data_IF_036665933538
#
_entry.id   IF_036665933538
#
_cell.length_a   1.000
_cell.length_b   1.000
_cell.length_c   1.000
_cell.angle_alpha   90.00
_cell.angle_beta   90.00
_cell.angle_gamma   90.00
#
_symmetry.space_group_name_H-M   'P 1'
#
loop_
_entity.id
_entity.type
_entity.pdbx_description
1 polymer ?
#
# COMPACT_ATOMS: atom_id res chain seq x y z
N UNK A 1 2.67 -10.07 -14.04
CA UNK A 1 1.95 -9.12 -14.62
C UNK A 1 0.36 -9.20 -14.16
N UNK A 2 -0.11 -8.11 -14.06
CA UNK A 2 -1.14 -7.80 -13.74
C UNK A 2 -1.81 -7.19 -14.74
N UNK A 3 -3.51 -7.09 -14.99
CA UNK A 3 -3.86 -5.60 -15.86
C UNK A 3 -4.56 -5.02 -14.84
N UNK A 4 -4.24 -4.92 -13.70
CA UNK A 4 -4.49 -4.23 -12.89
C UNK A 4 -3.22 -2.79 -12.85
N UNK A 5 -3.50 -1.49 -13.68
CA UNK A 5 -3.07 -0.33 -13.74
C UNK A 5 -2.12 -0.19 -12.38
N UNK A 6 -0.57 0.51 -12.58
CA UNK A 6 -0.30 1.27 -11.11
C UNK A 6 -1.51 2.48 -10.64
N UNK A 7 -1.74 3.01 -9.17
CA UNK A 7 -2.48 4.00 -8.72
C UNK A 7 -1.44 4.78 -7.94
N UNK A 8 -2.14 5.85 -8.02
CA UNK A 8 -1.18 6.80 -7.02
C UNK A 8 -1.81 6.14 -5.51
N UNK A 9 -0.73 6.61 -4.40
CA UNK A 9 -0.29 5.67 -3.25
C UNK A 9 -1.70 6.51 -2.14
N UNK A 10 -1.54 8.03 -2.35
CA UNK A 10 -2.53 9.07 -2.02
C UNK A 10 -3.61 8.74 -1.95
N UNK A 11 -3.78 8.50 -3.03
CA UNK A 11 -5.31 8.37 -3.40
C UNK A 11 -5.78 7.29 -3.11
N UNK A 12 -5.01 6.21 -3.03
CA UNK A 12 -5.74 4.94 -2.57
C UNK A 12 -6.01 4.40 -1.23
N UNK A 13 -5.16 5.35 -0.41
CA UNK A 13 -4.93 5.61 0.76
C UNK A 13 -6.36 5.96 1.12
N UNK A 14 -6.40 7.31 0.53
CA UNK A 14 -7.42 8.02 1.05
C UNK A 14 -8.95 7.38 0.41
N UNK A 15 -8.70 6.47 -0.51
CA UNK A 15 -10.64 5.97 -0.56
C UNK A 15 -10.46 5.23 0.53
N UNK A 16 -9.27 4.18 0.67
CA UNK A 16 -9.03 3.47 1.51
C UNK A 16 -10.08 3.66 2.98
N UNK A 17 -9.39 5.07 3.37
CA UNK A 17 -9.99 5.36 4.80
C UNK A 17 -11.36 6.41 4.36
N UNK A 18 -11.81 6.62 3.25
CA UNK A 18 -13.19 6.90 3.14
C UNK A 18 -14.43 6.12 3.58
N UNK A 19 -13.98 4.58 2.52
CA UNK A 19 -14.28 3.47 2.58
C UNK A 19 -14.76 2.99 4.48
N UNK A 20 -13.65 2.75 4.37
CA UNK A 20 -13.64 3.02 6.68
C UNK A 20 -14.67 3.61 7.48
N UNK A 21 -14.66 5.07 7.28
CA UNK A 21 -15.58 5.83 7.91
C UNK A 21 -17.11 5.81 6.55
N UNK A 22 -17.31 5.26 5.78
CA UNK A 22 -18.51 4.89 5.48
C UNK A 22 -18.34 3.83 4.55
N UNK A 23 -18.88 2.81 4.83
CA UNK A 23 -18.82 1.44 4.21
C UNK A 23 -19.67 1.29 3.16
N UNK A 24 -20.78 2.09 2.89
CA UNK A 24 -21.99 2.31 2.16
C UNK A 24 -21.56 3.02 1.01
N UNK A 25 -20.54 3.47 0.87
CA UNK A 25 -19.79 4.41 -0.02
C UNK A 25 -19.91 4.05 -1.44
N UNK A 26 -20.59 4.58 -2.29
CA UNK A 26 -20.68 4.37 -3.94
C UNK A 26 -19.31 4.70 -4.41
N UNK A 27 -19.48 4.17 -5.63
CA UNK A 27 -18.50 4.41 -6.81
C UNK A 27 -17.85 5.91 -6.69
N UNK A 28 -18.69 6.92 -7.04
CA UNK A 28 -18.90 7.85 -7.23
C UNK A 28 -17.64 8.82 -6.20
N UNK A 29 -18.33 8.16 -5.21
CA UNK A 29 -17.65 8.77 -3.73
C UNK A 29 -16.24 8.52 -3.78
N UNK A 30 -16.14 6.99 -4.07
CA UNK A 30 -14.39 6.90 -4.36
C UNK A 30 -14.02 7.27 -5.49
N UNK A 31 -14.21 7.73 -6.21
CA UNK A 31 -13.68 8.12 -7.55
C UNK A 31 -13.56 9.66 -7.00
N UNK A 32 -13.95 10.02 -6.01
CA UNK A 32 -13.68 11.54 -5.84
C UNK A 32 -11.97 11.53 -4.69
N UNK A 33 -11.81 10.40 -4.84
CA UNK A 33 -10.42 10.21 -3.96
C UNK A 33 -9.42 9.12 -5.14
N UNK A 34 -10.07 8.17 -5.51
CA UNK A 34 -9.29 7.63 -6.79
C UNK A 34 -9.40 7.96 -8.47
N UNK A 35 -9.12 9.10 -8.24
CA UNK A 35 -9.36 9.92 -10.00
C UNK A 35 -9.15 8.64 -10.69
N UNK A 36 -8.52 8.06 -11.16
CA UNK A 36 -8.14 7.04 -12.17
C UNK A 36 -6.85 6.11 -11.82
N UNK A 37 -5.89 5.57 -12.82
CA UNK A 37 -4.72 5.15 -12.89
C UNK A 37 -3.64 6.22 -13.10
N UNK A 38 -2.53 5.69 -12.51
CA UNK A 38 -1.14 6.72 -12.41
C UNK A 38 -0.14 6.17 -12.46
N UNK A 39 0.49 6.19 -13.82
CA UNK A 39 1.59 5.53 -13.96
C UNK A 39 3.02 6.20 -13.50
N UNK A 40 3.85 5.45 -13.68
CA UNK A 40 4.97 6.21 -12.94
C UNK A 40 5.82 6.61 -14.22
N UNK A 41 5.30 6.54 -15.68
CA UNK A 41 5.52 6.88 -16.77
C UNK A 41 4.80 8.37 -17.24
N UNK A 42 4.14 8.60 -16.18
CA UNK A 42 3.09 9.98 -16.61
C UNK A 42 2.07 9.96 -17.62
N UNK A 43 2.08 10.96 -18.61
CA UNK A 43 1.15 10.62 -19.45
C UNK A 43 0.39 11.26 -19.03
N UNK A 44 -0.73 10.98 -20.66
CA UNK A 44 -1.97 11.83 -20.12
C UNK A 44 -2.98 10.35 -20.43
N UNK A 45 -4.27 10.38 -19.86
CA UNK A 45 -5.60 9.67 -19.71
C UNK A 45 -6.57 10.38 -21.15
N UNK A 46 -6.62 10.10 -22.08
CA UNK A 46 -8.16 10.75 -22.47
C UNK A 46 -9.36 10.14 -21.97
N UNK A 47 -9.89 11.00 -21.58
CA UNK A 47 -11.60 10.55 -21.28
C UNK A 47 -11.75 9.98 -19.36
N UNK A 48 -12.92 10.18 -19.10
CA UNK A 48 -13.21 9.01 -17.96
C UNK A 48 -13.87 7.99 -17.80
N UNK A 49 -14.27 7.90 -19.38
CA UNK A 49 -15.58 6.50 -19.34
C UNK A 49 -14.58 5.71 -19.35
N UNK A 50 -13.43 5.01 -19.90
CA UNK A 50 -12.49 3.69 -19.74
C UNK A 50 -12.29 3.77 -18.33
N UNK A 51 -12.58 4.72 -17.11
CA UNK A 51 -12.05 4.56 -15.92
C UNK A 51 -13.43 4.64 -14.91
N UNK A 52 -14.65 4.65 -15.43
CA UNK A 52 -15.57 4.43 -14.77
C UNK A 52 -16.09 3.48 -15.52
N UNK A 53 -16.62 2.91 -16.63
CA UNK A 53 -16.04 1.04 -16.71
C UNK A 53 -15.17 0.25 -15.87
N UNK A 54 -14.01 0.44 -15.57
CA UNK A 54 -13.07 0.10 -15.19
C UNK A 54 -13.68 -0.31 -13.58
N UNK A 55 -13.63 0.83 -12.89
CA UNK A 55 -14.43 0.82 -11.70
C UNK A 55 -15.20 -0.09 -11.20
N UNK A 56 -16.41 0.49 -12.35
CA UNK A 56 -17.68 -0.12 -11.80
C UNK A 56 -17.67 -1.72 -11.88
N UNK A 57 -16.87 -2.57 -12.91
CA UNK A 57 -17.15 -3.92 -13.57
C UNK A 57 -15.82 -4.69 -13.67
N UNK A 58 -14.79 -3.95 -12.96
CA UNK A 58 -13.15 -4.60 -12.95
C UNK A 58 -12.65 -5.10 -14.23
N UNK A 59 -13.50 -4.00 -15.22
CA UNK A 59 -13.31 -4.20 -17.28
C UNK A 59 -12.90 -3.01 -17.32
N UNK A 60 -12.13 -2.31 -18.15
CA UNK A 60 -12.48 -0.97 -18.57
C UNK A 60 -11.02 -1.07 -19.90
N UNK A 61 -11.35 0.36 -20.71
CA UNK A 61 -10.08 0.49 -21.82
C UNK A 61 -9.61 1.86 -21.46
N UNK A 62 -8.61 1.93 -21.07
CA UNK A 62 -8.08 3.46 -20.87
C UNK A 62 -7.12 4.03 -21.99
N UNK A 63 -7.48 5.51 -23.07
CA UNK A 63 -6.80 5.85 -24.20
C UNK A 63 -5.47 6.44 -22.88
N UNK A 64 -4.36 6.25 -23.16
CA UNK A 64 -3.00 6.68 -22.81
C UNK A 64 -2.58 7.31 -24.16
N UNK A 65 -2.44 8.42 -23.82
CA UNK A 65 -1.26 8.98 -24.43
C UNK A 65 -0.05 9.87 -24.12
N UNK A 66 1.13 9.55 -24.40
CA UNK A 66 2.63 10.68 -24.32
C UNK A 66 2.19 11.95 -24.03
N UNK A 67 2.83 13.06 -23.17
CA UNK A 67 2.91 14.02 -23.29
C UNK A 67 3.90 14.56 -24.25
N UNK A 68 3.11 15.51 -25.21
CA UNK A 68 4.12 16.41 -26.67
C UNK A 68 3.77 17.92 -26.27
N UNK A 69 4.45 18.93 -26.50
CA UNK A 69 4.66 19.99 -26.82
C UNK A 69 4.80 20.10 -28.38
N UNK A 70 4.47 21.22 -28.68
CA UNK A 70 4.69 21.93 -30.15
C UNK A 70 5.19 23.32 -29.58
N UNK A 71 6.38 23.34 -30.08
CA UNK A 71 7.29 24.20 -29.95
C UNK A 71 8.04 25.31 -31.13
N UNK A 72 7.75 26.85 -30.83
CA UNK A 72 7.87 27.25 -32.46
C UNK A 72 9.34 28.01 -32.46
N UNK A 73 10.15 27.75 -33.03
CA UNK A 73 11.68 28.06 -33.26
C UNK A 73 11.66 29.39 -33.65
N UNK A 74 12.76 30.21 -33.75
CA UNK A 74 12.86 31.35 -34.22
C UNK A 74 12.87 31.97 -35.60
N UNK A 75 13.16 31.13 -36.26
CA UNK A 75 13.27 30.85 -37.60
C UNK A 75 12.26 30.56 -38.32
N UNK A 76 10.70 30.39 -37.18
CA UNK A 76 9.60 30.21 -37.65
C UNK A 76 8.95 28.24 -38.04
N UNK A 77 10.19 27.72 -37.75
CA UNK A 77 10.38 26.46 -37.71
C UNK A 77 9.11 26.03 -36.59
N UNK A 78 8.55 24.96 -36.93
CA UNK A 78 7.84 24.24 -35.39
C UNK A 78 8.57 22.34 -35.34
N UNK A 79 8.66 22.71 -33.90
CA UNK A 79 9.59 20.91 -33.67
C UNK A 79 7.98 20.50 -32.66
N UNK A 80 8.11 18.93 -32.61
CA UNK A 80 7.33 18.76 -31.55
C UNK A 80 8.49 17.90 -30.80
N UNK A 81 7.95 18.09 -29.10
CA UNK A 81 9.05 17.78 -27.82
C UNK A 81 8.14 16.66 -27.08
N UNK A 82 8.45 15.53 -27.59
CA UNK A 82 7.89 14.11 -26.52
C UNK A 82 8.54 14.04 -25.38
N UNK A 83 8.16 14.16 -24.29
CA UNK A 83 8.73 14.21 -22.99
C UNK A 83 8.21 13.03 -21.56
N UNK A 84 7.19 12.99 -22.06
CA UNK A 84 6.56 11.07 -21.62
C UNK A 84 6.08 10.47 -22.87
N UNK A 85 6.20 9.50 -22.45
CA UNK A 85 5.34 7.94 -23.61
C UNK A 85 4.55 7.12 -22.47
N UNK A 86 3.53 6.48 -23.49
CA UNK A 86 2.18 5.99 -22.86
C UNK A 86 3.47 4.27 -22.24
N UNK A 87 2.95 4.10 -20.20
CA UNK A 87 2.80 3.27 -19.86
C UNK A 87 3.79 1.77 -20.95
N UNK A 88 4.64 0.99 -20.42
CA UNK A 88 4.88 -0.26 -21.35
C UNK A 88 5.03 0.51 -22.57
N UNK A 89 5.22 1.25 -23.24
CA UNK A 89 6.15 1.33 -24.76
C UNK A 89 7.48 1.75 -24.52
N UNK A 90 8.16 0.69 -25.52
CA UNK A 90 9.41 0.57 -25.72
C UNK A 90 10.16 2.23 -26.81
N UNK A 91 10.62 3.07 -25.96
CA UNK A 91 11.16 4.61 -26.72
C UNK A 91 11.57 4.17 -28.19
N UNK A 92 12.48 3.09 -28.21
CA UNK A 92 13.73 2.89 -29.31
C UNK A 92 12.73 2.53 -30.70
N UNK A 93 11.65 1.40 -30.07
CA UNK A 93 10.57 0.98 -31.59
C UNK A 93 9.41 1.88 -31.99
N UNK A 94 8.80 2.92 -30.63
CA UNK A 94 8.31 4.18 -31.49
C UNK A 94 8.89 5.03 -31.93
N UNK A 95 10.30 5.39 -31.84
CA UNK A 95 10.85 6.48 -32.42
C UNK A 95 11.38 5.43 -34.30
N UNK A 96 11.61 4.35 -33.88
CA UNK A 96 11.45 3.55 -35.57
C UNK A 96 10.35 3.63 -36.05
N UNK A 97 9.10 3.11 -35.48
CA UNK A 97 7.63 3.06 -36.24
C UNK A 97 7.43 5.10 -37.07
N UNK A 98 8.04 5.88 -35.80
CA UNK A 98 7.66 7.22 -36.33
C UNK A 98 8.81 7.75 -37.90
N UNK A 99 9.77 6.78 -37.98
CA UNK A 99 10.77 6.91 -38.83
C UNK A 99 10.51 6.14 -40.11
N UNK A 100 9.53 4.68 -40.06
CA UNK A 100 9.30 4.62 -40.88
C UNK A 100 8.13 4.92 -41.60
N UNK A 101 6.85 5.58 -40.59
CA UNK A 101 6.31 6.17 -40.93
C UNK A 101 6.57 7.43 -42.42
N UNK A 102 7.41 8.09 -42.30
CA UNK A 102 8.46 9.24 -42.39
C UNK A 102 8.83 8.66 -44.02
N UNK A 103 9.29 7.33 -43.87
CA UNK A 103 9.39 6.49 -45.40
C UNK A 103 9.03 6.16 -45.88
N UNK A 104 7.94 5.53 -45.54
CA UNK A 104 5.75 5.35 -46.31
C UNK A 104 5.50 6.28 -46.74
N UNK A 105 5.70 7.63 -46.48
CA UNK A 105 5.33 9.39 -46.64
C UNK A 105 3.58 9.10 -45.88
N UNK A 106 3.56 7.76 -45.12
CA UNK A 106 2.10 8.03 -44.60
C UNK A 106 2.07 9.64 -43.47
N UNK A 107 3.27 10.03 -43.62
CA UNK A 107 3.46 11.02 -42.01
C UNK A 107 4.18 12.03 -43.40
N UNK A 108 4.02 13.29 -43.56
CA UNK A 108 4.25 14.39 -44.36
C UNK A 108 4.71 15.59 -43.30
N UNK A 109 5.91 16.12 -44.10
CA UNK A 109 6.31 17.15 -43.19
C UNK A 109 7.48 16.76 -41.98
N UNK A 110 7.31 16.06 -41.58
CA UNK A 110 8.75 16.02 -40.54
C UNK A 110 10.29 15.43 -41.08
N UNK A 111 10.93 16.37 -40.83
CA UNK A 111 12.63 16.75 -41.11
C UNK A 111 13.20 15.54 -40.38
N UNK A 112 13.62 15.51 -39.50
CA UNK A 112 14.13 14.47 -38.36
C UNK A 112 13.37 14.32 -37.11
N UNK A 113 14.25 13.11 -36.53
CA UNK A 113 13.51 12.65 -35.50
C UNK A 113 15.04 12.20 -34.53
N UNK A 114 15.03 12.92 -33.29
CA UNK A 114 16.11 12.68 -32.52
C UNK A 114 15.83 12.27 -31.27
N UNK A 115 16.18 11.47 -30.50
CA UNK A 115 16.52 10.92 -29.04
C UNK A 115 17.18 11.97 -28.31
N UNK A 116 16.74 12.95 -27.56
CA UNK A 116 17.78 13.83 -26.66
C UNK A 116 17.50 13.41 -25.62
N UNK A 117 17.21 12.57 -24.93
CA UNK A 117 17.20 11.56 -23.51
C UNK A 117 18.48 11.96 -22.72
N UNK A 118 18.38 12.53 -21.52
CA UNK A 118 19.47 12.79 -20.86
C UNK A 118 19.52 12.67 -19.31
N UNK A 119 20.22 12.53 -18.21
CA UNK A 119 19.84 12.69 -16.98
C UNK A 119 18.80 13.43 -16.49
N UNK A 120 18.69 14.69 -17.05
CA UNK A 120 17.59 15.44 -16.97
C UNK A 120 16.42 14.72 -17.25
N UNK A 121 15.73 13.80 -17.81
CA UNK A 121 14.59 13.39 -18.21
C UNK A 121 14.66 13.07 -19.64
N UNK A 122 13.44 11.87 -20.09
CA UNK A 122 13.43 11.59 -21.42
C UNK A 122 13.10 13.18 -22.41
N UNK A 123 13.42 12.84 -23.42
CA UNK A 123 13.15 13.87 -24.65
C UNK A 123 13.18 13.32 -25.96
N UNK A 124 12.18 13.53 -26.65
CA UNK A 124 12.38 13.01 -28.10
C UNK A 124 11.84 14.41 -28.98
N UNK A 125 12.82 14.90 -29.84
CA UNK A 125 12.52 15.54 -30.60
C UNK A 125 12.12 15.65 -32.34
N UNK A 126 10.60 15.94 -32.31
CA UNK A 126 10.03 15.72 -33.85
C UNK A 126 10.48 17.20 -34.79
N UNK A 127 11.64 16.79 -35.47
CA UNK A 127 11.51 18.73 -36.30
C UNK A 127 10.82 18.93 -37.69
N UNK A 128 10.02 19.37 -37.32
CA UNK A 128 9.00 19.81 -39.07
C UNK A 128 10.00 20.49 -39.69
N UNK A 129 9.26 20.06 -41.20
CA UNK A 129 10.15 21.43 -42.16
C UNK A 129 8.64 22.48 -42.39
N UNK A 130 9.62 23.50 -43.00
CA UNK A 130 8.98 24.86 -42.52
C UNK A 130 7.10 24.74 -43.26
N UNK A 131 6.49 25.41 -42.91
CA UNK A 131 5.14 25.23 -43.15
C UNK A 131 4.21 24.22 -43.10
N UNK A 132 5.31 23.18 -42.42
CA UNK A 132 4.33 21.85 -42.12
C UNK A 132 3.47 22.15 -40.89
N UNK A 133 2.28 21.69 -41.06
CA UNK A 133 1.30 21.63 -39.51
C UNK A 133 1.56 20.84 -38.67
N UNK A 134 2.03 21.20 -37.48
CA UNK A 134 2.69 20.18 -36.43
C UNK A 134 0.88 19.47 -35.77
N UNK A 135 0.47 20.62 -35.40
CA UNK A 135 -0.97 19.58 -35.07
C UNK A 135 -1.24 18.17 -35.65
N UNK A 136 -1.97 18.91 -36.87
CA UNK A 136 -2.17 17.46 -37.61
C UNK A 136 -1.03 16.34 -37.76
N UNK A 137 0.28 16.54 -37.80
CA UNK A 137 1.41 15.69 -37.39
C UNK A 137 1.83 15.18 -36.25
N UNK A 138 1.17 16.02 -34.98
CA UNK A 138 0.94 14.99 -33.68
C UNK A 138 -0.36 14.40 -33.75
N UNK A 139 -1.44 14.66 -33.90
CA UNK A 139 -2.41 13.77 -34.41
C UNK A 139 -2.12 12.38 -35.36
N UNK A 140 -1.34 12.51 -36.51
CA UNK A 140 -1.04 11.65 -36.96
C UNK A 140 -0.20 10.57 -36.38
N UNK A 141 0.58 11.06 -35.39
CA UNK A 141 1.31 10.31 -34.98
C UNK A 141 1.03 9.69 -33.68
N UNK A 142 -0.34 9.92 -33.07
CA UNK A 142 -1.01 9.34 -32.31
C UNK A 142 -1.75 8.11 -32.88
N UNK A 143 -2.34 8.42 -34.01
CA UNK A 143 -3.30 7.88 -34.37
C UNK A 143 -2.64 6.64 -35.31
N UNK A 144 -1.08 6.76 -35.51
CA UNK A 144 -0.50 5.75 -36.25
C UNK A 144 0.86 4.82 -35.07
N UNK A 145 0.88 5.20 -34.20
CA UNK A 145 1.81 4.90 -33.35
C UNK A 145 1.56 4.62 -31.53
N UNK A 146 2.40 4.49 -31.20
CA UNK A 146 1.96 3.72 -29.70
C UNK A 146 2.57 5.43 -28.90
N UNK A 147 2.50 6.59 -29.47
CA UNK A 147 2.55 7.44 -28.55
C UNK A 147 1.10 7.57 -28.02
N UNK A 148 0.07 7.04 -28.74
CA UNK A 148 -1.20 6.74 -28.07
C UNK A 148 -1.78 5.54 -27.66
N UNK A 149 -2.01 4.69 -26.95
CA UNK A 149 -2.04 2.93 -26.76
C UNK A 149 -3.22 2.50 -26.06
N UNK A 150 -3.60 1.95 -26.18
CA UNK A 150 -4.88 1.51 -25.09
C UNK A 150 -4.27 0.76 -24.12
N UNK A 151 -4.95 0.82 -22.62
CA UNK A 151 -4.39 0.22 -21.66
C UNK A 151 -5.42 -0.87 -21.11
N UNK A 152 -5.89 -1.85 -21.40
CA UNK A 152 -6.79 -3.07 -20.66
C UNK A 152 -6.80 -3.19 -19.72
N UNK A 153 -7.48 -2.98 -19.27
CA UNK A 153 -8.18 -3.00 -17.52
C UNK A 153 -8.51 -4.48 -17.16
N UNK A 154 -8.14 -5.16 -16.36
CA UNK A 154 -8.75 -6.21 -15.70
C UNK A 154 -8.61 -6.03 -14.41
N UNK A 155 -9.54 -6.23 -13.81
CA UNK A 155 -8.96 -6.40 -11.86
C UNK A 155 -8.82 -7.72 -11.60
N UNK A 156 -8.43 -8.66 -11.86
CA UNK A 156 -8.64 -10.33 -11.45
C UNK A 156 -7.64 -9.84 -10.14
N UNK A 157 -8.11 -10.40 -8.74
CA UNK A 157 -7.70 -10.85 -7.72
C UNK A 157 -7.94 -12.06 -6.89
N UNK A 158 -7.02 -12.63 -6.27
CA UNK A 158 -7.44 -14.28 -5.62
C UNK A 158 -7.66 -13.68 -4.39
N UNK A 159 -9.43 -13.80 -4.11
CA UNK A 159 -10.35 -13.75 -2.95
C UNK A 159 -10.36 -15.21 -2.45
N UNK A 160 -10.10 -15.37 -0.99
CA UNK A 160 -9.62 -16.87 -0.56
C UNK A 160 -9.37 -17.79 -1.60
N UNK A 161 -8.29 -17.44 -2.32
CA UNK A 161 -7.55 -18.15 -3.57
C UNK A 161 -7.93 -18.39 -4.28
N UNK A 162 -9.49 -18.00 -4.50
CA UNK A 162 -10.36 -18.22 -5.94
C UNK A 162 -10.54 -16.76 -6.62
N UNK A 163 -9.83 -16.96 -8.09
CA UNK A 163 -9.40 -15.79 -9.12
C UNK A 163 -11.06 -15.03 -8.92
N UNK A 164 -11.12 -13.94 -8.92
CA UNK A 164 -12.40 -12.99 -9.26
C UNK A 164 -12.81 -11.69 -9.75
N UNK A 165 -12.90 -11.36 -10.79
CA UNK A 165 -12.77 -9.78 -11.19
C UNK A 165 -13.66 -8.58 -10.35
N UNK A 166 -12.96 -8.18 -9.67
CA UNK A 166 -13.98 -7.23 -8.41
C UNK A 166 -13.80 -5.71 -9.45
N UNK A 167 -14.58 -5.32 -8.84
CA UNK A 167 -14.79 -3.42 -8.99
C UNK A 167 -14.19 -3.23 -8.19
N UNK A 168 -13.60 -1.46 -8.56
CA UNK A 168 -12.77 -0.80 -7.24
C UNK A 168 -13.08 -0.75 -5.83
N UNK A 169 -14.67 -0.84 -5.46
CA UNK A 169 -15.40 -0.85 -4.28
C UNK A 169 -14.95 -2.25 -3.62
N UNK A 170 -15.39 -3.13 -4.49
CA UNK A 170 -15.07 -4.40 -3.92
C UNK A 170 -13.41 -4.75 -3.65
N UNK A 171 -12.54 -4.37 -4.54
CA UNK A 171 -11.28 -4.03 -3.91
C UNK A 171 -10.67 -3.41 -2.65
N UNK A 172 -10.94 -2.41 -2.52
CA UNK A 172 -10.47 -2.00 -1.55
C UNK A 172 -11.37 -2.53 -0.38
N UNK A 173 -12.39 -2.91 -0.37
CA UNK A 173 -13.44 -4.07 0.63
C UNK A 173 -12.21 -5.00 1.02
N UNK A 174 -11.64 -5.72 0.19
CA UNK A 174 -11.02 -6.59 0.35
C UNK A 174 -9.76 -6.63 1.31
N UNK A 175 -9.36 -5.43 0.97
CA UNK A 175 -8.41 -4.87 1.42
C UNK A 175 -8.31 -4.76 2.87
N UNK A 176 -9.25 -3.73 3.20
CA UNK A 176 -9.61 -3.56 4.60
C UNK A 176 -9.83 -4.73 5.19
N UNK A 177 -10.67 -5.48 4.90
CA UNK A 177 -11.16 -6.87 5.83
C UNK A 177 -9.75 -7.33 5.43
N UNK A 178 -9.03 -7.63 4.93
CA UNK A 178 -7.58 -8.42 4.95
C UNK A 178 -6.83 -7.37 6.36
N UNK A 179 -6.67 -6.26 6.29
CA UNK A 179 -6.04 -5.46 6.93
C UNK A 179 -6.75 -5.50 8.84
N UNK A 180 -7.72 -5.05 8.75
CA UNK A 180 -8.49 -5.93 9.58
C UNK A 180 -8.04 -7.56 10.52
N UNK A 181 -8.16 -7.92 9.59
CA UNK A 181 -7.74 -9.53 10.16
C UNK A 181 -5.87 -9.83 10.74
N UNK A 182 -5.11 -9.25 9.66
CA UNK A 182 -3.95 -8.65 10.35
C UNK A 182 -3.48 -8.27 11.20
N UNK A 183 -4.34 -6.73 12.27
CA UNK A 183 -4.68 -6.43 13.03
C UNK A 183 -4.79 -7.03 14.10
N UNK A 184 -6.00 -7.91 13.57
CA UNK A 184 -6.40 -8.89 15.30
C UNK A 184 -5.56 -10.16 15.28
N UNK A 185 -4.87 -10.80 14.08
CA UNK A 185 -3.62 -12.18 14.47
C UNK A 185 -2.84 -11.41 15.11
N UNK A 186 -2.10 -9.98 14.31
CA UNK A 186 -0.72 -9.56 15.39
C UNK A 186 -1.07 -9.56 16.70
N UNK A 187 -2.06 -8.55 17.12
CA UNK A 187 -2.68 -8.02 18.39
C UNK A 187 -3.12 -8.94 19.63
N UNK A 188 -3.90 -10.20 18.83
CA UNK A 188 -3.78 -11.72 19.28
C UNK A 188 -2.31 -12.73 20.11
N UNK A 189 -1.69 -12.19 18.92
CA UNK A 189 -0.11 -12.77 19.47
C UNK A 189 0.68 -12.25 20.50
N UNK A 190 0.59 -11.05 19.80
CA UNK A 190 1.38 -9.66 21.04
C UNK A 190 0.63 -9.92 22.46
N UNK A 191 -0.82 -10.02 22.89
CA UNK A 191 -1.68 -10.29 24.01
C UNK A 191 -1.00 -11.84 24.62
N UNK A 192 -1.34 -12.68 23.85
CA UNK A 192 -0.56 -14.33 24.39
C UNK A 192 0.81 -14.05 25.14
N UNK A 193 1.72 -14.04 24.41
CA UNK A 193 3.41 -13.40 24.46
C UNK A 193 3.08 -12.70 25.63
N UNK A 194 2.36 -11.48 25.78
CA UNK A 194 2.94 -10.62 27.29
C UNK A 194 1.37 -11.26 28.04
N UNK A 195 0.38 -11.80 28.09
CA UNK A 195 -0.54 -12.70 29.56
C UNK A 195 0.79 -14.13 29.59
N UNK A 196 1.47 -14.56 29.01
CA UNK A 196 2.50 -15.89 29.06
C UNK A 196 3.50 -15.18 30.18
N UNK A 197 4.55 -14.01 29.92
CA UNK A 197 5.06 -12.87 30.35
C UNK A 197 5.17 -12.58 31.40
N UNK A 198 4.02 -12.16 32.09
CA UNK A 198 2.95 -11.63 33.00
C UNK A 198 2.73 -12.54 34.05
N UNK A 199 2.33 -13.53 33.54
CA UNK A 199 2.03 -14.43 34.20
C UNK A 199 3.05 -15.62 35.03
N UNK A 200 4.44 -15.48 34.76
CA UNK A 200 5.75 -15.39 35.26
C UNK A 200 6.58 -14.75 36.17
N UNK A 201 5.77 -13.52 35.65
CA UNK A 201 6.16 -11.93 36.72
C UNK A 201 5.58 -11.90 38.05
N UNK A 202 4.48 -12.38 37.46
CA UNK A 202 3.36 -12.26 38.76
C UNK A 202 3.78 -13.72 39.70
N UNK A 203 4.39 -14.61 39.18
CA UNK A 203 4.74 -15.48 40.33
C UNK A 203 5.76 -15.06 40.98
N UNK A 204 6.99 -14.10 39.70
CA UNK A 204 8.11 -14.24 40.32
C UNK A 204 7.66 -13.14 41.79
N UNK A 205 6.90 -11.90 41.56
CA UNK A 205 6.35 -11.17 42.63
C UNK A 205 6.18 -11.55 43.94
N UNK A 206 5.18 -12.58 43.62
CA UNK A 206 4.88 -13.31 44.43
C UNK A 206 6.05 -14.37 45.88
N UNK A 207 6.56 -15.06 44.55
CA UNK A 207 7.81 -15.86 45.26
C UNK A 207 8.76 -14.71 46.10
N UNK A 208 9.13 -13.41 45.64
CA UNK A 208 9.82 -12.47 46.24
C UNK A 208 9.46 -12.08 47.72
N UNK A 209 7.85 -12.06 47.99
CA UNK A 209 7.46 -12.23 49.43
C UNK A 209 7.83 -13.20 50.33
N UNK A 210 7.29 -14.32 49.99
CA UNK A 210 7.60 -15.79 50.35
C UNK A 210 8.74 -16.09 50.21
N UNK A 211 9.44 -15.77 49.96
CA UNK A 211 11.31 -16.16 49.66
C UNK A 211 12.46 -17.05 50.49
N UNK A 212 11.85 -16.54 51.57
CA UNK A 212 12.55 -17.59 52.76
C UNK A 212 11.84 -18.57 53.19
N UNK A 213 10.66 -18.68 52.71
CA UNK A 213 9.97 -20.08 52.65
C UNK A 213 10.12 -21.29 51.62
N UNK A 214 10.31 -19.91 50.48
CA UNK A 214 10.43 -21.06 49.11
C UNK A 214 11.90 -21.52 49.58
N UNK A 215 13.43 -20.91 50.01
CA UNK A 215 14.42 -21.58 50.25
C UNK A 215 14.45 -22.94 51.04
N UNK A 216 13.70 -22.39 52.41
CA UNK A 216 13.50 -23.45 53.03
C UNK A 216 13.03 -24.59 52.44
N UNK A 217 12.14 -24.70 51.45
CA UNK A 217 11.62 -25.54 50.93
C UNK A 217 12.30 -26.29 49.74
N UNK A 218 13.23 -25.62 49.17
CA UNK A 218 13.92 -25.88 47.85
C UNK A 218 15.01 -26.73 48.73
N UNK A 219 15.63 -26.49 49.81
CA UNK A 219 16.61 -26.97 50.89
C UNK A 219 16.58 -28.57 51.40
N UNK A 220 15.02 -28.37 51.73
CA UNK A 220 14.50 -29.90 52.41
C UNK A 220 14.07 -30.67 50.92
N UNK A 221 14.27 -30.04 50.09
CA UNK A 221 14.60 -31.66 49.04
C UNK A 221 15.42 -32.36 48.53
N UNK A 222 15.70 -33.59 48.31
CA UNK A 222 16.69 -34.54 48.14
C UNK A 222 17.14 -34.75 47.38
N UNK A 223 16.31 -34.21 46.16
CA UNK A 223 16.70 -34.75 45.10
C UNK A 223 16.48 -33.23 43.72
N UNK A 224 16.80 -33.08 42.62
CA UNK A 224 17.10 -32.32 41.85
C UNK A 224 16.49 -30.98 41.50
N UNK A 225 16.45 -30.34 40.26
CA UNK A 225 15.84 -29.64 40.27
C UNK A 225 14.30 -29.92 39.94
N UNK A 226 14.06 -31.33 39.61
CA UNK A 226 12.53 -31.47 39.00
C UNK A 226 11.94 -31.64 40.71
N UNK A 227 12.14 -32.14 41.66
CA UNK A 227 12.04 -32.22 42.70
C UNK A 227 11.22 -31.31 43.64
N UNK A 228 12.27 -29.84 43.61
CA UNK A 228 12.28 -28.69 44.01
C UNK A 228 11.35 -27.46 43.27
N UNK A 229 11.06 -28.26 42.03
CA UNK A 229 9.92 -27.50 41.27
C UNK A 229 8.54 -28.16 42.03
N UNK A 230 8.84 -29.45 42.07
CA UNK A 230 7.31 -30.39 42.11
C UNK A 230 7.26 -29.82 43.95
N UNK A 231 8.17 -29.35 44.68
CA UNK A 231 7.22 -29.11 45.93
C UNK A 231 7.33 -27.45 46.22
N UNK A 232 7.60 -27.03 45.34
CA UNK A 232 7.63 -25.25 45.04
C UNK A 232 5.98 -25.20 44.81
N UNK A 233 5.58 -25.87 43.57
CA UNK A 233 4.14 -26.17 42.90
C UNK A 233 3.42 -26.47 44.18
N UNK A 234 3.43 -27.34 44.77
CA UNK A 234 2.22 -28.43 45.99
C UNK A 234 2.15 -27.53 47.09
N UNK A 235 3.95 -26.92 47.83
CA UNK A 235 3.12 -25.86 48.60
C UNK A 235 3.08 -24.71 48.71
N UNK A 236 2.95 -24.07 47.47
CA UNK A 236 2.50 -22.24 47.49
C UNK A 236 1.85 -22.23 46.57
N UNK A 237 0.89 -23.06 46.20
CA UNK A 237 -0.07 -22.87 44.41
C UNK A 237 0.37 -22.65 43.44
N UNK A 238 2.13 -22.43 42.83
CA UNK A 238 2.51 -21.84 41.99
C UNK A 238 2.48 -23.19 40.35
N UNK A 239 2.33 -22.69 39.29
CA UNK A 239 1.70 -23.94 38.21
C UNK A 239 3.58 -24.27 38.23
N UNK A 240 3.33 -25.09 37.37
CA UNK A 240 4.59 -25.77 36.62
C UNK A 240 5.47 -24.09 35.62
N UNK A 241 4.84 -23.27 35.16
CA UNK A 241 5.95 -22.76 34.35
C UNK A 241 6.41 -21.32 35.39
N UNK A 242 5.58 -21.06 36.21
CA UNK A 242 5.72 -20.03 37.42
C UNK A 242 7.14 -21.09 38.45
N UNK A 243 6.58 -21.94 38.85
CA UNK A 243 7.43 -23.01 39.74
C UNK A 243 8.92 -22.93 39.01
N UNK A 244 9.02 -23.46 37.31
CA UNK A 244 10.30 -23.61 37.07
C UNK A 244 10.79 -22.26 36.86
N UNK A 245 10.38 -20.90 36.42
CA UNK A 245 10.87 -19.87 36.91
C UNK A 245 11.19 -19.50 38.00
N UNK A 246 11.06 -19.26 39.08
CA UNK A 246 11.51 -19.64 40.82
C UNK A 246 12.47 -20.49 40.98
N UNK A 247 12.27 -21.69 40.84
CA UNK A 247 13.67 -22.28 40.75
C UNK A 247 14.72 -22.19 40.28
N UNK A 248 14.69 -21.53 38.98
CA UNK A 248 15.79 -20.88 38.17
C UNK A 248 15.97 -19.27 38.76
N UNK A 249 15.49 -19.02 39.40
CA UNK A 249 15.42 -17.46 39.59
C UNK A 249 17.53 -17.34 40.36
N UNK A 250 18.10 -16.03 39.98
CA UNK A 250 19.50 -16.41 40.33
C UNK A 250 19.22 -15.31 42.13
N UNK A 251 20.10 -15.55 42.87
CA UNK A 251 19.97 -14.73 44.31
C UNK A 251 19.78 -13.31 43.84
N UNK A 252 20.74 -12.78 42.85
CA UNK A 252 20.88 -11.52 42.78
C UNK A 252 19.47 -10.85 42.53
N UNK A 253 18.60 -11.53 41.66
CA UNK A 253 17.17 -11.33 41.52
C UNK A 253 16.47 -10.26 43.03
N UNK A 254 17.18 -10.87 43.84
CA UNK A 254 16.61 -10.04 45.01
C UNK A 254 16.33 -9.10 45.79
N UNK A 255 17.65 -8.63 44.83
CA UNK A 255 18.39 -6.99 45.22
C UNK A 255 16.62 -5.70 44.99
N UNK A 256 16.53 -4.86 46.10
CA UNK A 256 15.35 -3.76 45.63
C UNK A 256 15.23 -3.34 44.96
N UNK A 257 16.25 -3.03 43.64
CA UNK A 257 16.10 -2.40 42.25
C UNK A 257 15.75 -3.43 41.67
N UNK A 258 16.19 -4.68 41.12
CA UNK A 258 15.35 -5.82 40.45
C UNK A 258 13.90 -6.19 40.63
N UNK A 259 13.58 -6.58 42.01
CA UNK A 259 12.87 -6.97 42.12
C UNK A 259 11.42 -5.09 42.11
N UNK A 260 11.90 -3.94 42.08
CA UNK A 260 11.20 -2.92 41.63
C UNK A 260 11.20 -2.68 40.11
N UNK A 261 11.61 -3.82 39.63
CA UNK A 261 12.08 -3.87 37.91
C UNK A 261 11.18 -5.08 37.40
N UNK A 262 10.53 -5.53 38.28
CA UNK A 262 9.83 -6.99 37.99
C UNK A 262 8.25 -6.27 37.92
N UNK A 263 8.03 -5.50 38.94
CA UNK A 263 6.78 -4.68 39.06
C UNK A 263 6.38 -4.04 38.52
N UNK A 264 7.61 -3.08 37.78
CA UNK A 264 7.40 -1.79 37.06
C UNK A 264 7.13 -2.89 35.36
N UNK A 265 7.82 -3.93 34.59
CA UNK A 265 7.14 -4.31 33.99
C UNK A 265 5.74 -5.33 34.08
N UNK A 266 5.51 -5.95 35.21
CA UNK A 266 4.61 -6.01 35.26
C UNK A 266 3.33 -5.62 35.10
N UNK A 267 3.54 -4.60 35.68
CA UNK A 267 2.55 -2.84 35.80
C UNK A 267 2.02 -2.82 34.01
N UNK A 268 3.12 -2.58 33.61
CA UNK A 268 3.13 -2.35 31.86
C UNK A 268 2.83 -3.27 30.87
N UNK A 269 3.20 -4.03 31.43
CA UNK A 269 2.70 -5.48 30.64
C UNK A 269 0.95 -5.81 30.60
N UNK A 270 0.62 -5.24 32.06
CA UNK A 270 -0.71 -5.48 32.33
C UNK A 270 -1.72 -4.30 31.75
N UNK A 271 -1.24 -3.20 31.83
CA UNK A 271 -1.77 -1.94 30.92
C UNK A 271 -1.98 -2.04 29.91
N UNK A 272 -0.98 -3.15 29.02
CA UNK A 272 -0.72 -3.37 27.96
C UNK A 272 -1.84 -4.46 27.49
N UNK A 273 -2.13 -5.43 28.03
CA UNK A 273 -2.69 -6.41 28.03
C UNK A 273 -4.33 -6.06 27.89
N UNK A 274 -4.55 -5.33 29.05
CA UNK A 274 -5.74 -4.46 29.11
C UNK A 274 -6.46 -3.63 27.51
N UNK A 275 -5.36 -3.03 27.48
CA UNK A 275 -5.98 -2.19 26.06
C UNK A 275 -5.90 -2.47 24.78
N UNK A 276 -5.24 -4.17 24.80
CA UNK A 276 -5.10 -5.20 23.48
C UNK A 276 -6.42 -5.64 24.14
N UNK A 277 -6.60 -6.11 25.04
CA UNK A 277 -8.27 -6.93 24.98
C UNK A 277 -9.66 -5.99 24.92
N UNK A 278 -8.98 -4.53 24.87
CA UNK A 278 -10.16 -4.07 24.59
C UNK A 278 -10.30 -2.91 23.12
N UNK A 279 -9.33 -3.47 22.62
CA UNK A 279 -9.22 -3.23 21.43
C UNK A 279 -10.11 -4.03 20.71
N UNK A 280 -9.41 -5.49 20.96
CA UNK A 280 -9.87 -6.91 20.15
C UNK A 280 -11.41 -7.08 20.25
N UNK A 281 -12.07 -6.65 21.19
CA UNK A 281 -13.65 -6.78 21.86
C UNK A 281 -14.36 -5.86 20.84
N UNK A 282 -13.82 -4.59 20.11
CA UNK A 282 -14.26 -3.32 19.20
C UNK A 282 -13.65 -3.17 18.06
N UNK A 283 -14.36 -3.74 17.22
CA UNK A 283 -14.52 -3.37 15.65
C UNK A 283 -13.98 -2.12 15.38
N UNK A 284 -14.55 -1.28 15.81
CA UNK A 284 -14.40 0.33 15.36
C UNK A 284 -12.72 0.63 15.96
N UNK A 285 -12.22 0.19 16.97
CA UNK A 285 -10.81 0.17 17.27
C UNK A 285 -9.96 -0.45 16.51
N UNK A 286 -10.23 -1.25 16.15
CA UNK A 286 -9.49 -2.25 15.22
C UNK A 286 -9.38 -1.41 14.01
N UNK A 287 -10.54 -1.06 13.48
CA UNK A 287 -10.38 -0.11 12.13
C UNK A 287 -10.30 1.39 12.69
N UNK A 288 -9.71 1.59 13.66
CA UNK A 288 -9.15 3.16 13.67
C UNK A 288 -7.48 2.87 13.64
N UNK A 289 -7.25 0.81 13.92
CA UNK A 289 -5.77 1.10 14.10
C UNK A 289 -5.36 0.89 12.63
N UNK A 290 -6.17 0.43 11.60
CA UNK A 290 -6.03 0.44 10.37
C UNK A 290 -5.74 1.60 9.79
N UNK A 291 -7.18 2.49 10.02
CA UNK A 291 -6.79 3.89 9.59
C UNK A 291 -5.84 4.59 9.69
N UNK A 292 -5.03 4.31 10.89
CA UNK A 292 -4.08 4.98 11.65
C UNK A 292 -2.76 4.63 11.03
N UNK A 293 -2.87 3.59 10.70
CA UNK A 293 -1.12 2.48 9.65
C UNK A 293 -1.19 3.12 8.64
N UNK A 294 -2.83 3.21 7.87
CA UNK A 294 -2.45 4.01 6.43
C UNK A 294 -2.29 5.35 6.39
N UNK A 295 -3.17 6.06 6.85
CA UNK A 295 -2.68 7.61 7.30
C UNK A 295 -1.24 8.15 7.45
N UNK A 296 -0.34 6.85 8.22
CA UNK A 296 1.03 6.98 8.57
C UNK A 296 1.64 6.64 7.23
N UNK A 297 1.17 5.54 6.47
CA UNK A 297 2.13 5.21 4.93
C UNK A 297 1.38 6.24 4.27
N UNK A 298 0.56 6.92 4.25
CA UNK A 298 0.33 8.38 3.17
C UNK A 298 1.18 9.30 3.62
N UNK A 299 1.39 9.46 4.67
CA UNK A 299 2.32 10.76 4.98
C UNK A 299 3.43 10.77 4.90
N UNK A 300 4.10 9.28 5.00
CA UNK A 300 5.66 8.94 4.69
C UNK A 300 5.93 8.49 3.32
N UNK A 301 5.09 8.45 2.50
CA UNK A 301 5.53 7.73 1.08
C UNK A 301 4.32 8.14 0.21
N UNK A 302 3.49 9.14 0.36
CA UNK A 302 2.52 9.63 -0.42
C UNK A 302 3.84 10.72 -1.48
N UNK A 303 3.14 10.65 -2.71
CA UNK A 303 3.11 11.66 -3.94
C UNK A 303 2.30 12.06 -4.69
N UNK A 304 2.14 12.99 -5.55
CA UNK A 304 1.64 13.72 -6.12
C UNK A 304 1.49 12.70 -7.38
N UNK A 305 0.38 13.00 -8.08
CA UNK A 305 -0.19 12.48 -9.24
C UNK A 305 0.41 12.85 -10.95
N UNK A 306 1.34 11.64 -11.09
CA UNK A 306 2.04 11.74 -12.57
C UNK A 306 1.33 12.15 -13.47
N UNK A 307 0.18 11.00 -13.75
CA UNK A 307 -0.75 11.38 -14.59
C UNK A 307 -2.03 11.74 -15.00
N UNK A 308 -1.92 12.74 -15.93
CA UNK A 308 -3.02 13.61 -15.93
C UNK A 308 -4.36 13.39 -16.57
N UNK A 309 -5.52 13.47 -16.57
CA UNK A 309 -6.71 12.95 -16.72
C UNK A 309 -7.20 14.55 -17.96
N UNK A 310 -7.36 14.41 -19.14
CA UNK A 310 -8.57 15.23 -19.64
C UNK A 310 -9.50 14.52 -20.42
N UNK A 311 -10.49 16.06 -20.18
CA UNK A 311 -11.65 15.43 -20.55
C UNK A 311 -11.78 15.47 -22.27
N UNK A 312 -12.56 14.85 -22.85
CA UNK A 312 -12.94 14.56 -24.45
C UNK A 312 -14.18 14.75 -24.79
N UNK A 313 -14.26 15.97 -25.63
CA UNK A 313 -15.28 16.33 -26.57
C UNK A 313 -15.95 15.37 -26.88
N UNK A 314 -17.22 15.11 -26.26
CA UNK A 314 -18.25 14.03 -26.73
C UNK A 314 -18.48 12.85 -26.11
N UNK A 315 -17.48 12.83 -24.56
CA UNK A 315 -17.90 12.69 -23.61
C UNK A 315 -19.43 13.23 -22.37
N UNK A 316 -20.42 12.79 -22.63
CA UNK A 316 -21.24 13.10 -21.73
C UNK A 316 -21.11 12.63 -20.48
N UNK A 317 -20.77 13.35 -19.11
CA UNK A 317 -20.82 13.39 -17.87
C UNK A 317 -22.03 12.59 -17.47
N UNK A 318 -22.25 11.83 -16.85
CA UNK A 318 -23.67 11.41 -15.90
C UNK A 318 -24.27 12.95 -15.38
N UNK A 319 -22.95 13.02 -14.76
CA UNK A 319 -23.34 14.50 -13.86
C UNK A 319 -23.79 15.63 -14.62
N UNK A 320 -23.39 15.71 -15.92
CA UNK A 320 -23.95 16.86 -16.29
C UNK A 320 -25.55 16.72 -16.70
N UNK A 321 -26.16 15.47 -16.92
CA UNK A 321 -27.50 14.58 -16.55
C UNK A 321 -28.59 14.98 -15.48
N UNK A 322 -27.93 15.42 -14.77
CA UNK A 322 -28.73 15.49 -13.06
C UNK A 322 -28.70 16.94 -12.81
#
# INVERSE_FOLDING_TARGET
>A
ATNIPPHNLTEVINGCIAYIDDPEIELSGLMEHIKGPDFPTGGVIMGHSGIRAAYATGRGKITLRGRAEIVENKDGTQEIVITEIPYMVNKARLIAKMADLVKEKRVEGIRDIKDLTSRKGMKIVVYLRKGANASVILNQLYSFTQLQDTVGVIMIALDNNTPKTLNLKQMIQKYVEFQDEIVRRRTAFDLQKAEERAHILDGLHRAVDIVDEIIATIRACKGGMAEARQAVMDTFQFDEVQADAIVKMQLGKLAGLEILKIENELNELNAQIKNWKDLLADDAKVLAVVKNELTALRDKYGDERRTSIEHVSGEVDIEDLI
#
